data_IF_701625678179
#
_entry.id   IF_701625678179
#
_cell.length_a   1.000
_cell.length_b   1.000
_cell.length_c   1.000
_cell.angle_alpha   90.00
_cell.angle_beta   90.00
_cell.angle_gamma   90.00
#
_symmetry.space_group_name_H-M   'P 1'
#
loop_
_entity.id
_entity.type
_entity.pdbx_description
1 polymer ?
#
# COMPACT_ATOMS: atom_id res chain seq x y z
N UNK A 1 17.45 4.76 -15.21
CA UNK A 1 16.86 3.77 -14.36
C UNK A 1 15.32 3.69 -14.90
N UNK A 2 14.92 2.32 -15.58
CA UNK A 2 13.57 2.19 -15.84
C UNK A 2 12.44 1.62 -15.04
N UNK A 3 11.31 1.34 -15.02
CA UNK A 3 10.35 1.02 -14.48
C UNK A 3 10.45 -0.46 -14.39
N UNK A 4 10.54 -1.37 -13.35
CA UNK A 4 11.14 -2.64 -13.15
C UNK A 4 9.67 -3.64 -14.70
N UNK A 5 9.48 -4.46 -15.07
CA UNK A 5 8.84 -5.62 -14.99
C UNK A 5 7.64 -5.94 -14.65
N UNK A 6 6.85 -6.49 -14.44
CA UNK A 6 5.58 -7.39 -14.02
C UNK A 6 6.43 -8.33 -13.42
N UNK A 7 7.14 -9.46 -13.99
CA UNK A 7 7.48 -10.49 -13.77
C UNK A 7 9.22 -10.10 -12.53
N UNK A 8 9.87 -8.93 -12.91
CA UNK A 8 10.69 -8.48 -12.25
C UNK A 8 10.54 -7.70 -10.69
N UNK A 9 9.13 -7.09 -10.58
CA UNK A 9 8.17 -6.70 -9.54
C UNK A 9 8.12 -7.74 -8.75
N UNK A 10 7.28 -8.83 -9.41
CA UNK A 10 7.23 -10.23 -8.59
C UNK A 10 8.30 -10.54 -7.91
N UNK A 11 9.61 -11.00 -8.40
CA UNK A 11 10.43 -11.50 -8.33
C UNK A 11 11.20 -10.80 -6.59
N UNK A 12 10.82 -9.66 -7.33
CA UNK A 12 12.10 -8.38 -5.57
C UNK A 12 10.70 -8.34 -4.55
N UNK A 13 9.61 -8.29 -5.32
CA UNK A 13 8.62 -8.72 -3.56
C UNK A 13 8.51 -10.22 -3.05
N UNK A 14 9.05 -11.13 -3.87
CA UNK A 14 8.94 -12.27 -3.14
C UNK A 14 10.26 -12.33 -2.41
N UNK A 15 11.03 -12.26 -2.80
CA UNK A 15 12.58 -11.80 -2.51
C UNK A 15 12.43 -10.97 -1.03
N UNK A 16 11.92 -9.98 -1.11
CA UNK A 16 11.44 -8.88 0.09
C UNK A 16 10.62 -10.01 1.28
N UNK A 17 9.71 -10.22 0.57
CA UNK A 17 8.17 -11.15 1.59
C UNK A 17 9.53 -12.38 2.81
N UNK A 18 10.73 -13.20 1.96
CA UNK A 18 12.18 -14.18 1.83
C UNK A 18 12.82 -13.92 3.39
N UNK A 19 13.53 -12.00 2.93
CA UNK A 19 14.06 -11.41 3.92
C UNK A 19 13.36 -11.11 4.88
N UNK A 20 12.09 -10.31 5.39
CA UNK A 20 11.26 -10.64 6.05
C UNK A 20 11.17 -11.92 7.10
N UNK A 21 11.03 -12.71 7.02
CA UNK A 21 10.56 -14.08 7.24
C UNK A 21 11.85 -15.12 7.95
N UNK A 22 13.19 -14.75 7.19
CA UNK A 22 14.36 -14.83 7.57
C UNK A 22 15.45 -14.23 8.46
N UNK A 23 14.61 -12.96 8.91
CA UNK A 23 15.51 -11.70 9.33
C UNK A 23 16.73 -11.22 9.35
N UNK A 24 16.41 -11.13 7.72
CA UNK A 24 17.78 -10.81 6.87
C UNK A 24 17.25 -9.43 6.52
N UNK A 25 16.68 -8.52 7.04
CA UNK A 25 15.67 -7.52 6.77
C UNK A 25 16.47 -6.14 7.99
N UNK A 26 17.85 -6.33 7.73
CA UNK A 26 18.30 -5.77 8.97
C UNK A 26 18.42 -4.42 8.51
N UNK A 27 18.28 -3.64 7.51
CA UNK A 27 18.45 -2.08 7.09
C UNK A 27 16.51 -2.09 7.03
N UNK A 28 15.68 -2.67 6.85
CA UNK A 28 14.15 -2.58 6.76
C UNK A 28 13.79 -2.45 4.84
N UNK A 29 14.65 -2.42 4.43
CA UNK A 29 14.34 -2.49 2.63
C UNK A 29 13.30 -3.66 2.32
N UNK A 30 13.38 -4.69 3.00
CA UNK A 30 12.04 -5.33 2.44
C UNK A 30 11.15 -4.89 2.81
N UNK A 31 11.02 -4.23 4.20
CA UNK A 31 9.65 -3.85 4.81
C UNK A 31 9.16 -2.84 4.15
N UNK A 32 9.85 -2.00 3.96
CA UNK A 32 9.60 -0.63 3.23
C UNK A 32 9.21 -0.71 1.46
N UNK A 33 9.99 -1.47 0.95
CA UNK A 33 9.69 -2.20 -0.43
C UNK A 33 7.73 -2.87 -0.34
N UNK A 34 7.85 -4.15 0.30
CA UNK A 34 6.85 -4.44 0.72
C UNK A 34 5.06 -3.49 1.46
N UNK A 35 6.05 -2.24 2.22
CA UNK A 35 5.16 -1.32 2.37
C UNK A 35 4.44 -0.38 1.31
N UNK A 36 5.44 -0.01 0.63
CA UNK A 36 5.31 0.81 -0.78
C UNK A 36 5.08 0.17 -1.42
N UNK A 37 4.45 -0.96 -1.98
CA UNK A 37 4.09 -1.60 -2.80
C UNK A 37 2.87 -2.26 -2.39
N UNK A 38 2.43 -2.13 -1.25
CA UNK A 38 1.04 -2.08 -0.47
C UNK A 38 0.32 -1.08 -0.74
N UNK A 39 0.77 0.13 -0.40
CA UNK A 39 0.13 1.84 -0.33
C UNK A 39 0.07 1.75 -2.16
N UNK A 40 0.66 1.65 -2.87
CA UNK A 40 0.70 2.08 -4.15
C UNK A 40 -0.25 1.45 -4.85
N UNK A 41 -0.80 0.16 -4.70
CA UNK A 41 -2.01 -0.27 -5.49
C UNK A 41 -3.19 0.18 -5.12
N UNK A 42 -3.52 1.30 -3.75
CA UNK A 42 -4.25 2.58 -3.34
C UNK A 42 -3.81 3.49 -4.52
N UNK A 43 -2.76 3.91 -4.44
CA UNK A 43 -2.56 5.25 -5.35
C UNK A 43 -3.23 4.93 -6.77
N UNK A 44 -2.79 3.98 -7.30
CA UNK A 44 -2.99 3.41 -9.06
C UNK A 44 -4.72 3.76 -8.93
N UNK A 45 -5.54 2.99 -8.10
CA UNK A 45 -6.96 3.51 -8.07
C UNK A 45 -7.67 4.24 -7.78
N UNK A 46 -6.23 5.62 -7.09
CA UNK A 46 -7.01 6.69 -6.84
C UNK A 46 -7.10 7.68 -8.08
N UNK A 47 -5.50 7.35 -8.96
CA UNK A 47 -4.95 7.77 -9.92
C UNK A 47 -5.78 7.76 -11.18
N UNK A 48 -6.46 6.12 -11.16
CA UNK A 48 -7.66 5.79 -12.22
C UNK A 48 -9.06 6.57 -11.99
N UNK A 49 -9.59 6.50 -10.76
CA UNK A 49 -10.93 7.20 -10.46
C UNK A 49 -10.89 8.67 -11.18
N UNK A 50 -9.51 9.21 -10.25
CA UNK A 50 -9.53 10.46 -11.16
C UNK A 50 -9.71 11.29 -12.46
N UNK A 51 -8.84 9.81 -13.26
CA UNK A 51 -8.97 10.04 -15.12
C UNK A 51 -10.18 9.71 -15.36
N UNK A 52 -10.94 9.20 -14.42
CA UNK A 52 -12.72 8.69 -14.70
C UNK A 52 -13.34 10.21 -14.84
N UNK A 53 -13.29 10.80 -13.15
CA UNK A 53 -14.01 11.90 -13.01
C UNK A 53 -13.36 13.47 -14.06
N UNK A 54 -12.31 13.49 -14.33
CA UNK A 54 -11.84 14.14 -14.94
C UNK A 54 -12.57 14.05 -16.83
N UNK A 55 -12.43 12.75 -17.03
CA UNK A 55 -12.93 12.71 -18.28
C UNK A 55 -14.56 12.21 -18.43
N UNK A 56 -15.10 12.15 -17.47
CA UNK A 56 -16.30 12.61 -17.41
C UNK A 56 -17.50 13.81 -17.07
N UNK A 57 -16.35 14.90 -17.30
CA UNK A 57 -16.85 16.76 -16.83
C UNK A 57 -17.28 16.15 -15.44
N UNK A 58 -16.57 15.89 -14.62
CA UNK A 58 -16.88 15.64 -13.13
C UNK A 58 -18.48 15.52 -12.81
N UNK A 59 -18.71 14.16 -13.79
CA UNK A 59 -20.15 13.44 -13.17
C UNK A 59 -20.12 13.23 -11.90
N UNK A 60 -21.38 13.58 -10.76
CA UNK A 60 -21.69 13.65 -9.43
C UNK A 60 -21.25 12.06 -8.97
N UNK A 61 -21.45 10.45 -9.99
CA UNK A 61 -20.86 9.32 -9.50
C UNK A 61 -19.78 9.14 -9.68
N UNK A 62 -18.75 9.75 -10.54
CA UNK A 62 -17.81 9.22 -10.87
C UNK A 62 -16.86 10.51 -9.48
N UNK A 63 -17.38 11.60 -9.49
CA UNK A 63 -16.86 12.05 -7.83
C UNK A 63 -16.98 11.38 -6.81
N UNK A 64 -17.86 10.69 -6.52
CA UNK A 64 -18.31 9.89 -5.37
C UNK A 64 -17.21 8.57 -5.74
N UNK A 65 -17.28 8.05 -6.67
CA UNK A 65 -16.29 7.01 -6.75
C UNK A 65 -14.50 7.36 -6.55
N UNK A 66 -14.56 8.74 -6.92
CA UNK A 66 -12.94 9.01 -6.47
C UNK A 66 -12.95 9.10 -5.28
N UNK A 67 -13.43 10.20 -4.12
CA UNK A 67 -13.62 9.82 -2.68
C UNK A 67 -13.63 8.73 -2.18
N UNK A 68 -14.17 7.81 -2.54
CA UNK A 68 -14.08 6.40 -1.86
C UNK A 68 -12.01 5.69 -2.35
N UNK A 69 -11.95 6.23 -3.73
CA UNK A 69 -10.79 5.81 -3.33
C UNK A 69 -9.58 6.45 -3.14
N UNK A 70 -9.92 7.83 -2.47
CA UNK A 70 -9.11 8.47 -1.99
C UNK A 70 -9.21 7.99 -0.61
N UNK A 71 -10.43 7.14 0.34
CA UNK A 71 -10.62 7.24 1.48
C UNK A 71 -10.02 5.92 1.93
N UNK A 72 -9.91 5.20 0.53
CA UNK A 72 -9.16 3.65 0.58
C UNK A 72 -7.94 3.79 1.16
N UNK A 73 -6.95 4.64 -0.11
CA UNK A 73 -5.74 4.91 -0.23
C UNK A 73 -5.43 6.14 1.48
N UNK A 74 -6.31 6.36 2.73
CA UNK A 74 -6.11 6.96 3.65
C UNK A 74 -5.91 6.09 4.35
N UNK A 75 -6.90 5.13 4.55
CA UNK A 75 -7.22 3.51 5.30
C UNK A 75 -5.97 2.53 5.30
N UNK A 76 -5.14 2.78 3.83
CA UNK A 76 -3.85 2.10 3.53
C UNK A 76 -2.90 2.58 4.08
N UNK A 77 -2.62 3.95 4.07
CA UNK A 77 -1.95 4.76 5.10
C UNK A 77 -1.59 4.45 6.24
N UNK A 78 -3.14 4.62 7.30
CA UNK A 78 -3.10 4.82 8.38
C UNK A 78 -2.82 2.95 9.22
N UNK A 79 -3.52 2.00 8.38
CA UNK A 79 -2.95 0.91 8.80
C UNK A 79 -1.66 0.31 9.09
N UNK A 80 -0.93 0.60 7.50
CA UNK A 80 0.67 1.12 7.62
C UNK A 80 1.71 1.64 8.32
N UNK A 81 0.93 2.85 9.05
CA UNK A 81 1.30 3.62 10.14
C UNK A 81 0.94 2.84 11.75
N UNK A 82 0.22 2.55 12.09
CA UNK A 82 -0.29 1.94 12.85
C UNK A 82 0.48 0.38 13.40
N UNK A 83 0.70 -0.49 12.28
CA UNK A 83 1.13 -1.99 12.49
C UNK A 83 2.81 -1.46 13.53
N UNK A 84 3.64 -0.85 13.02
CA UNK A 84 4.37 -0.32 14.11
C UNK A 84 3.98 -0.03 15.55
N UNK A 85 2.63 0.12 16.02
CA UNK A 85 2.47 -0.34 17.14
C UNK A 85 2.03 -1.47 17.77
N UNK A 86 3.31 -2.33 17.74
CA UNK A 86 3.05 -3.22 17.91
C UNK A 86 2.42 -3.62 19.47
N UNK A 87 1.19 -4.42 19.43
CA UNK A 87 0.99 -4.84 20.56
C UNK A 87 1.75 -5.26 21.65
N UNK A 88 1.71 -4.31 22.36
CA UNK A 88 2.35 -4.25 24.17
C UNK A 88 1.39 -5.05 24.92
N UNK A 89 1.46 -6.29 25.27
CA UNK A 89 0.73 -7.74 25.54
C UNK A 89 0.29 -7.28 26.93
N UNK A 90 -0.67 -6.04 27.04
CA UNK A 90 -1.33 -6.01 28.28
C UNK A 90 -2.88 -6.53 28.24
N UNK A 91 -2.49 -7.57 27.82
CA UNK A 91 -3.87 -8.95 28.58
C UNK A 91 -3.51 -8.89 29.34
N UNK A 92 -4.63 -8.68 30.53
CA UNK A 92 -4.55 -8.55 32.25
C UNK A 92 -4.05 -10.27 31.89
N UNK A 93 -2.84 -10.73 33.24
CA UNK A 93 -3.44 -11.37 33.96
C UNK A 93 -3.91 -11.15 35.06
N UNK A 94 -4.47 -13.06 35.71
CA UNK A 94 -5.53 -13.60 35.82
C UNK A 94 -6.78 -12.52 36.91
#
# INVERSE_FOLDING_TARGET
MGKPTPEQMEKALSEAARMREQGEDLHFVAKALLNLNYRYGYLERVLAAARRFLRSGMASSEHAALLHAIDKALEAETRTAGEDREDFGLSRSP
#
